data_IF_922747224706
#
_entry.id   IF_922747224706
#
_cell.length_a   1.000
_cell.length_b   1.000
_cell.length_c   1.000
_cell.angle_alpha   90.00
_cell.angle_beta   90.00
_cell.angle_gamma   90.00
#
_symmetry.space_group_name_H-M   'P 1'
#
loop_
_entity.id
_entity.type
_entity.pdbx_description
1 polymer ?
#
# COMPACT_ATOMS: atom_id res chain seq x y z
N UNK A 1 16.10 2.53 -43.61
CA UNK A 1 15.41 1.20 -42.75
C UNK A 1 16.30 1.24 -41.51
N UNK A 2 15.92 2.29 -40.35
CA UNK A 2 16.24 2.61 -39.20
C UNK A 2 16.06 1.10 -38.55
N UNK A 3 17.13 -0.10 -38.26
CA UNK A 3 16.82 -0.53 -37.37
C UNK A 3 16.09 -0.48 -35.75
N UNK A 4 14.76 -0.44 -35.61
CA UNK A 4 14.06 -1.02 -34.37
C UNK A 4 14.85 -1.59 -33.56
N UNK A 5 16.09 -0.98 -32.32
CA UNK A 5 16.77 -1.82 -31.75
C UNK A 5 15.41 -1.97 -30.54
N UNK A 6 15.07 -3.05 -30.22
CA UNK A 6 14.04 -3.65 -29.48
C UNK A 6 14.93 -3.17 -28.60
N UNK A 7 14.36 -2.57 -27.35
CA UNK A 7 14.70 -1.78 -26.55
C UNK A 7 14.62 -3.06 -25.64
N UNK A 8 15.87 -3.64 -24.89
CA UNK A 8 16.26 -4.99 -23.57
C UNK A 8 14.81 -4.28 -22.75
N UNK A 9 14.16 -5.76 -22.21
CA UNK A 9 12.99 -5.08 -21.48
C UNK A 9 13.76 -4.95 -19.93
N UNK A 10 13.64 -3.66 -19.28
CA UNK A 10 14.31 -3.23 -17.87
C UNK A 10 14.29 -4.65 -17.03
N UNK A 11 15.76 -4.42 -16.50
CA UNK A 11 15.91 -5.77 -15.50
C UNK A 11 15.11 -5.32 -14.05
N UNK A 12 14.10 -5.65 -13.68
CA UNK A 12 12.86 -5.52 -12.57
C UNK A 12 13.94 -5.63 -11.15
N UNK A 13 14.89 -6.62 -11.28
CA UNK A 13 15.38 -6.46 -10.20
C UNK A 13 16.73 -5.93 -9.49
N UNK A 14 17.31 -4.55 -10.73
CA UNK A 14 17.81 -3.89 -10.45
C UNK A 14 16.96 -2.52 -9.91
N UNK A 15 17.19 -1.78 -8.65
CA UNK A 15 16.77 -0.54 -8.49
C UNK A 15 16.81 0.40 -9.25
N UNK A 16 17.46 0.47 -9.81
CA UNK A 16 18.07 1.33 -11.58
C UNK A 16 16.32 1.47 -11.58
N UNK A 17 15.72 0.56 -11.97
CA UNK A 17 14.00 0.32 -12.90
C UNK A 17 13.32 1.33 -12.16
N UNK A 18 12.87 1.50 -10.95
CA UNK A 18 12.34 2.72 -10.23
C UNK A 18 12.46 3.70 -10.54
N UNK A 19 13.61 4.39 -11.42
CA UNK A 19 13.40 5.59 -12.03
C UNK A 19 12.62 5.74 -13.23
N UNK A 20 12.06 4.60 -13.96
CA UNK A 20 11.14 4.24 -15.25
C UNK A 20 9.66 4.72 -14.66
N UNK A 21 9.89 4.16 -12.87
CA UNK A 21 8.96 4.95 -12.47
C UNK A 21 8.01 5.83 -12.08
N UNK A 22 9.23 6.45 -11.49
CA UNK A 22 9.49 8.09 -10.49
C UNK A 22 9.70 9.04 -12.11
N UNK A 23 10.30 8.66 -13.32
CA UNK A 23 10.06 9.86 -14.08
C UNK A 23 8.71 9.60 -14.92
N UNK A 24 7.77 8.76 -14.59
CA UNK A 24 7.03 7.99 -15.76
C UNK A 24 6.91 7.80 -17.07
N UNK A 25 8.01 7.42 -17.58
CA UNK A 25 8.56 6.91 -18.74
C UNK A 25 8.19 5.95 -19.75
N UNK A 26 7.87 5.86 -20.63
CA UNK A 26 7.21 4.78 -21.72
C UNK A 26 7.48 2.89 -21.45
N UNK A 27 8.88 3.13 -20.58
CA UNK A 27 9.41 1.63 -19.79
C UNK A 27 8.27 1.35 -18.64
N UNK A 28 7.63 2.31 -18.07
CA UNK A 28 6.90 2.06 -16.83
C UNK A 28 5.93 0.99 -16.80
N UNK A 29 5.15 1.03 -17.76
CA UNK A 29 4.55 -0.22 -17.77
C UNK A 29 4.91 -1.93 -17.80
N UNK A 30 6.06 -2.02 -18.55
CA UNK A 30 7.25 -3.27 -18.53
C UNK A 30 7.33 -3.38 -16.93
N UNK A 31 7.95 -2.20 -16.20
CA UNK A 31 8.71 -2.00 -14.81
C UNK A 31 7.31 -2.69 -13.91
N UNK A 32 6.05 -2.35 -13.95
CA UNK A 32 5.21 -2.50 -13.06
C UNK A 32 4.34 -3.63 -13.22
N UNK A 33 4.64 -4.18 -14.63
CA UNK A 33 4.32 -5.86 -15.03
C UNK A 33 4.70 -6.66 -14.39
N UNK A 34 6.44 -6.23 -14.65
CA UNK A 34 7.51 -7.02 -13.96
C UNK A 34 7.36 -7.33 -12.24
N UNK A 35 7.32 -6.33 -11.91
CA UNK A 35 7.00 -6.43 -10.19
C UNK A 35 6.37 -6.65 -9.66
N UNK A 36 4.85 -6.75 -10.15
CA UNK A 36 3.72 -7.34 -9.91
C UNK A 36 3.91 -9.00 -9.89
N UNK A 37 4.37 -9.54 -11.27
CA UNK A 37 4.60 -10.58 -11.42
C UNK A 37 5.73 -11.68 -10.27
N UNK A 38 6.94 -10.41 -10.59
CA UNK A 38 7.61 -11.07 -9.04
C UNK A 38 7.32 -11.21 -7.81
N UNK A 39 6.64 -10.35 -7.77
CA UNK A 39 5.83 -10.33 -6.15
C UNK A 39 4.96 -11.84 -6.22
N UNK A 40 4.05 -11.85 -7.28
CA UNK A 40 2.95 -12.95 -7.42
C UNK A 40 4.01 -14.32 -7.26
N UNK A 41 5.01 -13.87 -7.90
CA UNK A 41 5.85 -15.40 -8.10
C UNK A 41 6.47 -15.37 -6.36
N UNK A 42 6.83 -14.56 -6.00
CA UNK A 42 7.49 -14.90 -4.68
C UNK A 42 6.65 -15.44 -3.76
N UNK A 43 5.46 -14.51 -3.32
CA UNK A 43 4.61 -14.57 -2.98
C UNK A 43 3.94 -16.45 -3.09
N UNK A 44 4.12 -16.76 -4.21
CA UNK A 44 3.36 -18.38 -4.21
C UNK A 44 4.23 -19.01 -3.83
N UNK A 45 5.68 -18.85 -3.97
CA UNK A 45 6.73 -19.68 -3.50
C UNK A 45 6.89 -19.74 -1.72
N UNK A 46 6.72 -18.56 -1.02
CA UNK A 46 6.31 -18.40 0.20
C UNK A 46 5.20 -19.56 0.85
N UNK A 47 3.50 -19.47 -0.03
CA UNK A 47 3.03 -19.79 0.11
C UNK A 47 3.29 -21.75 0.16
N UNK A 48 4.05 -22.04 -0.57
CA UNK A 48 4.27 -23.64 -1.40
C UNK A 48 5.37 -24.11 -0.29
N UNK A 49 6.13 -22.75 0.31
CA UNK A 49 6.75 -23.06 1.81
C UNK A 49 6.30 -23.86 2.78
N UNK A 50 5.40 -22.80 2.80
CA UNK A 50 4.33 -22.78 4.37
C UNK A 50 3.86 -24.56 4.49
N UNK A 51 3.33 -24.69 2.76
CA UNK A 51 2.61 -25.83 2.55
C UNK A 51 3.14 -27.42 2.73
N UNK A 52 4.93 -26.99 2.45
CA UNK A 52 5.55 -28.04 2.61
C UNK A 52 6.36 -28.28 3.62
N UNK A 53 6.37 -27.51 4.88
CA UNK A 53 6.76 -27.68 6.16
C UNK A 53 5.89 -28.93 6.94
N UNK A 54 6.67 -29.94 6.95
CA UNK A 54 6.31 -31.11 7.58
C UNK A 54 5.12 -30.80 9.15
N UNK A 55 6.20 -29.78 9.73
CA UNK A 55 5.36 -29.20 11.49
C UNK A 55 4.13 -29.07 11.43
N UNK A 56 3.63 -28.31 10.18
CA UNK A 56 1.79 -27.97 9.65
C UNK A 56 0.98 -28.69 9.63
N UNK A 57 1.90 -30.15 9.12
CA UNK A 57 1.16 -31.88 9.40
C UNK A 57 -0.35 -31.32 8.41
N UNK A 58 -1.61 -32.00 9.33
CA UNK A 58 -2.52 -31.74 8.28
C UNK A 58 -3.27 -30.51 7.94
N UNK A 59 -3.06 -29.38 8.73
CA UNK A 59 -3.42 -27.92 8.50
C UNK A 59 -3.27 -27.27 7.16
N UNK A 60 -1.57 -27.78 6.73
CA UNK A 60 -0.96 -27.14 5.13
C UNK A 60 -1.63 -27.97 4.24
N UNK A 61 -2.28 -29.60 5.09
CA UNK A 61 -3.03 -30.33 3.69
C UNK A 61 -4.04 -29.84 3.22
N UNK A 62 -4.77 -29.46 4.03
CA UNK A 62 -6.39 -28.54 3.99
C UNK A 62 -5.98 -27.64 3.04
N UNK A 63 -5.39 -26.35 3.73
CA UNK A 63 -4.69 -25.46 2.95
C UNK A 63 -4.49 -25.37 1.46
N UNK A 64 -3.37 -26.74 1.17
CA UNK A 64 -2.98 -26.83 -0.19
C UNK A 64 -4.27 -27.38 -1.27
N UNK A 65 -4.50 -27.88 -0.59
CA UNK A 65 -6.24 -28.72 -1.16
C UNK A 65 -7.38 -27.78 -1.48
N UNK A 66 -7.40 -26.44 -0.36
CA UNK A 66 -8.43 -25.41 -0.37
C UNK A 66 -8.02 -24.68 -2.13
N UNK A 67 -6.36 -24.37 -1.34
CA UNK A 67 -5.63 -23.68 -2.65
C UNK A 67 -6.04 -23.86 -4.18
N UNK A 68 -5.57 -24.74 -4.19
CA UNK A 68 -5.78 -25.68 -5.61
C UNK A 68 -6.85 -25.66 -5.75
N UNK A 69 -8.06 -26.04 -5.28
CA UNK A 69 -9.42 -25.92 -5.75
C UNK A 69 -9.89 -24.13 -6.31
N UNK A 70 -9.89 -23.72 -5.46
CA UNK A 70 -10.09 -22.15 -6.29
C UNK A 70 -9.19 -21.76 -7.43
N UNK A 71 -10.12 -21.11 -8.37
CA UNK A 71 -9.22 -20.47 -9.56
C UNK A 71 -8.06 -19.51 -9.39
N UNK A 72 -7.42 -19.56 -11.22
CA UNK A 72 -5.77 -18.61 -10.90
C UNK A 72 -6.16 -17.35 -10.28
N UNK A 73 -7.12 -16.76 -10.88
CA UNK A 73 -7.65 -14.86 -10.25
C UNK A 73 -7.97 -14.94 -8.48
N UNK A 74 -8.73 -15.90 -8.08
CA UNK A 74 -8.98 -16.05 -6.66
C UNK A 74 -7.43 -16.31 -5.99
N UNK A 75 -6.96 -17.24 -6.45
CA UNK A 75 -5.56 -17.48 -5.98
C UNK A 75 -4.94 -16.63 -5.96
N UNK A 76 -4.97 -15.61 -6.96
CA UNK A 76 -3.72 -14.11 -7.02
C UNK A 76 -4.35 -13.41 -5.94
N UNK A 77 -5.75 -13.07 -5.63
CA UNK A 77 -6.36 -12.40 -4.76
C UNK A 77 -6.05 -12.49 -3.62
N UNK A 78 -5.92 -13.82 -3.01
CA UNK A 78 -5.55 -14.15 -1.92
C UNK A 78 -3.59 -13.67 -1.87
N UNK A 79 -3.15 -14.29 -2.57
CA UNK A 79 -1.12 -14.04 -2.60
C UNK A 79 -1.15 -12.58 -2.83
N UNK A 80 -1.91 -11.91 -3.12
CA UNK A 80 -1.35 -10.07 -2.85
C UNK A 80 -2.48 -9.43 -2.59
N UNK A 81 -3.45 -10.17 -1.23
CA UNK A 81 -4.44 -9.31 -0.23
C UNK A 81 -3.20 -9.10 0.80
N UNK A 82 -3.85 -7.67 1.55
CA UNK A 82 -2.30 -7.18 2.82
C UNK A 82 -3.03 -8.28 3.61
N UNK A 83 -4.22 -8.78 4.09
CA UNK A 83 -4.01 -10.04 4.85
C UNK A 83 -3.14 -11.08 5.00
N UNK A 84 -2.95 -11.46 3.84
CA UNK A 84 -2.23 -12.77 3.57
C UNK A 84 -0.73 -12.20 3.73
N UNK A 85 -0.74 -10.96 3.26
CA UNK A 85 0.66 -11.16 3.37
C UNK A 85 1.35 -10.36 4.83
N UNK A 86 0.48 -9.84 5.44
CA UNK A 86 1.01 -9.71 7.02
C UNK A 86 1.02 -10.80 7.85
N UNK A 87 0.02 -12.23 7.64
CA UNK A 87 -0.16 -12.98 8.38
C UNK A 87 1.30 -13.97 7.95
N UNK A 88 1.59 -14.12 6.55
CA UNK A 88 2.84 -14.26 6.17
C UNK A 88 4.21 -13.82 6.59
N UNK A 89 3.76 -12.50 7.06
CA UNK A 89 5.76 -11.85 7.74
C UNK A 89 5.22 -12.47 9.23
N UNK A 90 4.13 -11.99 9.49
CA UNK A 90 4.75 -12.70 11.53
C UNK A 90 4.73 -14.13 11.45
N UNK A 91 4.15 -14.95 10.39
CA UNK A 91 5.01 -16.20 10.57
C UNK A 91 6.09 -16.56 10.01
N UNK A 92 6.93 -15.83 9.25
CA UNK A 92 8.52 -15.26 9.12
C UNK A 92 9.23 -15.11 10.00
N UNK A 93 8.82 -13.93 10.73
CA UNK A 93 9.47 -13.73 12.02
C UNK A 93 9.39 -14.48 12.96
N UNK A 94 8.09 -15.07 13.55
CA UNK A 94 8.06 -15.75 14.47
C UNK A 94 8.87 -17.17 14.36
N UNK A 95 9.13 -18.09 12.74
CA UNK A 95 10.18 -18.85 12.69
C UNK A 95 11.27 -18.27 12.60
N UNK A 96 11.86 -17.00 12.11
CA UNK A 96 13.37 -16.78 12.37
C UNK A 96 13.62 -16.54 13.93
N UNK A 97 12.68 -16.61 14.89
CA UNK A 97 13.24 -15.81 16.49
C UNK A 97 13.74 -14.55 16.17
N UNK A 98 12.84 -13.68 15.18
CA UNK A 98 13.27 -11.90 15.38
C UNK A 98 12.09 -11.23 16.35
N UNK A 99 11.61 -11.63 17.33
CA UNK A 99 10.65 -11.15 18.51
C UNK A 99 11.93 -10.53 19.35
N UNK A 100 11.78 -9.40 19.28
CA UNK A 100 12.56 -8.55 20.17
C UNK A 100 13.04 -9.46 21.47
N UNK A 101 14.74 -9.29 21.89
CA UNK A 101 15.11 -10.04 22.36
C UNK A 101 13.88 -10.45 24.46
N UNK A 102 13.67 -11.38 24.33
CA UNK A 102 12.86 -12.39 25.63
C UNK A 102 12.06 -13.06 25.49
N UNK A 103 10.95 -13.34 24.16
CA UNK A 103 10.36 -13.91 23.66
C UNK A 103 10.46 -15.42 24.20
N UNK A 104 9.65 -16.36 24.90
CA UNK A 104 9.75 -17.24 25.03
C UNK A 104 9.42 -18.06 24.28
N UNK A 105 9.55 -19.89 23.74
CA UNK A 105 9.27 -20.92 23.21
C UNK A 105 7.92 -20.79 23.02
N UNK A 106 7.10 -20.84 23.43
CA UNK A 106 4.99 -20.89 23.95
C UNK A 106 5.31 -20.01 23.12
N UNK A 107 5.50 -18.61 23.44
CA UNK A 107 5.18 -17.39 22.55
C UNK A 107 5.21 -17.38 21.10
N UNK A 108 6.49 -18.06 20.90
CA UNK A 108 6.91 -18.14 19.26
C UNK A 108 5.89 -19.25 18.87
N UNK A 109 5.69 -20.21 19.50
CA UNK A 109 4.37 -21.40 18.67
C UNK A 109 3.40 -21.02 18.91
N UNK A 110 2.84 -20.49 19.88
CA UNK A 110 1.31 -19.62 19.47
C UNK A 110 1.37 -18.49 18.45
N UNK A 111 2.41 -17.48 18.51
CA UNK A 111 2.12 -16.70 17.40
C UNK A 111 2.11 -17.69 15.73
N UNK A 112 3.39 -18.69 15.81
CA UNK A 112 2.98 -19.05 14.40
C UNK A 112 1.78 -20.14 14.77
N UNK A 113 1.00 -20.50 15.32
CA UNK A 113 -0.15 -21.13 15.28
C UNK A 113 -1.29 -20.12 14.93
N UNK A 114 -1.28 -19.06 15.63
CA UNK A 114 -2.42 -18.04 15.16
C UNK A 114 -1.79 -17.60 13.61
N UNK A 115 -0.90 -17.44 13.16
CA UNK A 115 -0.58 -17.35 11.86
C UNK A 115 -0.82 -17.74 10.86
N UNK A 116 -0.93 -19.04 11.06
CA UNK A 116 -1.15 -20.53 10.50
C UNK A 116 -2.61 -20.45 9.97
N UNK A 117 -3.56 -20.62 11.27
CA UNK A 117 -4.84 -20.28 11.55
C UNK A 117 -5.11 -19.19 10.76
N UNK A 118 -4.58 -18.01 10.84
CA UNK A 118 -5.41 -16.69 10.16
C UNK A 118 -4.95 -17.02 8.10
N UNK A 119 -3.87 -17.79 8.32
CA UNK A 119 -4.01 -17.76 6.51
C UNK A 119 -4.53 -19.29 5.92
N UNK A 120 -4.71 -19.84 7.17
CA UNK A 120 -5.85 -21.02 6.82
C UNK A 120 -7.50 -20.55 6.36
N UNK A 121 -7.97 -19.06 6.94
CA UNK A 121 -8.85 -18.90 7.63
C UNK A 121 -9.14 -17.87 5.75
N UNK A 122 -7.78 -16.95 5.83
CA UNK A 122 -7.98 -16.07 4.75
C UNK A 122 -8.35 -17.40 3.18
N UNK A 123 -7.57 -18.20 3.38
CA UNK A 123 -7.60 -18.97 2.06
C UNK A 123 -9.33 -19.68 1.91
N UNK A 124 -9.76 -20.24 3.07
CA UNK A 124 -11.35 -20.40 3.40
C UNK A 124 -12.36 -19.75 2.89
N UNK A 125 -11.71 -18.46 3.51
CA UNK A 125 -13.23 -17.19 3.15
C UNK A 125 -13.07 -17.04 1.42
N UNK A 126 -11.66 -16.91 0.62
CA UNK A 126 -11.47 -16.40 -0.62
C UNK A 126 -12.35 -17.68 -1.39
N UNK A 127 -12.22 -19.17 -0.52
CA UNK A 127 -12.77 -20.37 -1.80
C UNK A 127 -14.56 -20.11 -1.52
N UNK A 128 -14.80 -19.72 -0.44
CA UNK A 128 -15.70 -19.81 0.11
C UNK A 128 -16.88 -18.45 -0.77
N UNK A 129 -16.10 -17.58 -1.28
CA UNK A 129 -16.88 -16.55 -1.83
C UNK A 129 -16.62 -16.90 -3.26
N UNK A 130 -15.30 -17.18 -3.69
CA UNK A 130 -15.48 -17.69 -5.05
C UNK A 130 -16.63 -19.00 -5.28
N UNK A 131 -16.74 -20.33 -4.47
CA UNK A 131 -18.08 -20.97 -4.66
C UNK A 131 -19.49 -20.29 -5.08
N UNK A 132 -19.93 -19.39 -3.38
CA UNK A 132 -20.92 -18.61 -3.41
C UNK A 132 -21.21 -17.65 -4.73
N UNK A 133 -20.31 -17.34 -5.06
CA UNK A 133 -20.32 -16.38 -6.39
C UNK A 133 -21.30 -17.13 -7.72
N UNK A 134 -20.66 -18.54 -7.78
CA UNK A 134 -21.16 -19.92 -8.63
C UNK A 134 -22.25 -20.34 -8.02
N UNK A 135 -23.02 -19.66 -7.16
CA UNK A 135 -24.40 -20.42 -6.56
C UNK A 135 -24.12 -21.63 -5.86
N UNK A 136 -23.23 -21.72 -4.92
CA UNK A 136 -23.16 -22.79 -4.21
C UNK A 136 -22.32 -22.55 -2.98
N UNK A 137 -23.30 -22.59 -2.23
CA UNK A 137 -22.92 -22.48 -0.34
C UNK A 137 -21.56 -23.14 0.20
N UNK A 138 -20.54 -22.75 -0.02
CA UNK A 138 -19.21 -24.34 0.78
C UNK A 138 -19.29 -24.53 1.98
N UNK A 139 -18.91 -25.52 2.55
CA UNK A 139 -18.08 -26.17 3.75
C UNK A 139 -18.33 -24.89 5.23
N UNK A 140 -17.55 -24.05 4.71
CA UNK A 140 -17.02 -23.23 5.76
C UNK A 140 -18.42 -22.23 5.67
N UNK A 141 -18.84 -21.71 4.91
CA UNK A 141 -20.27 -20.65 5.01
C UNK A 141 -21.24 -21.45 5.63
N UNK A 142 -21.34 -22.95 5.41
CA UNK A 142 -22.57 -23.80 6.12
C UNK A 142 -22.52 -23.87 7.90
N UNK A 143 -20.95 -23.76 7.78
CA UNK A 143 -20.29 -24.08 9.30
C UNK A 143 -20.15 -22.66 10.22
N UNK A 144 -20.34 -21.70 9.23
CA UNK A 144 -19.95 -20.12 9.95
C UNK A 144 -20.95 -19.72 10.83
N UNK A 145 -20.69 -19.63 11.84
CA UNK A 145 -21.36 -18.49 13.18
C UNK A 145 -22.12 -17.09 12.59
N UNK A 146 -20.63 -16.99 11.80
CA UNK A 146 -20.86 -15.33 11.84
C UNK A 146 -22.06 -15.10 10.41
N UNK A 147 -22.84 -13.84 10.84
CA UNK A 147 -23.72 -13.62 9.88
C UNK A 147 -22.85 -13.08 8.50
N UNK A 148 -21.95 -12.29 8.70
CA UNK A 148 -21.16 -11.64 7.79
C UNK A 148 -19.67 -12.15 7.26
N UNK A 149 -19.36 -12.41 6.54
CA UNK A 149 -17.57 -12.73 5.88
C UNK A 149 -16.91 -12.15 4.85
N UNK A 150 -16.64 -11.14 5.18
CA UNK A 150 -15.64 -10.23 4.13
C UNK A 150 -14.43 -11.11 3.47
N UNK A 151 -14.68 -10.52 2.16
CA UNK A 151 -13.17 -10.82 1.44
C UNK A 151 -12.21 -10.79 1.78
N UNK A 152 -11.06 -11.38 2.07
CA UNK A 152 -9.49 -10.88 2.36
C UNK A 152 -8.92 -10.05 1.20
N UNK A 153 -9.92 -9.60 0.25
CA UNK A 153 -9.34 -7.90 -0.79
C UNK A 153 -10.00 -7.20 0.04
N UNK A 154 -11.40 -7.51 0.61
CA UNK A 154 -12.38 -6.13 0.94
C UNK A 154 -13.77 -5.67 -0.06
N UNK A 155 -13.38 -6.77 -1.38
CA UNK A 155 -14.21 -6.25 -2.66
C UNK A 155 -15.88 -6.46 -2.08
N UNK A 156 -15.98 -7.48 -1.64
CA UNK A 156 -17.56 -7.84 -1.38
C UNK A 156 -17.51 -8.67 -0.22
N UNK A 157 -19.06 -8.93 0.48
CA UNK A 157 -19.18 -9.70 1.61
C UNK A 157 -20.45 -10.40 1.60
N UNK A 158 -19.80 -11.55 1.92
CA UNK A 158 -20.93 -12.86 2.13
C UNK A 158 -22.20 -12.59 2.99
N UNK A 159 -23.23 -12.20 3.07
CA UNK A 159 -23.97 -12.26 4.04
C UNK A 159 -25.16 -13.63 4.26
N UNK A 160 -25.28 -13.72 5.59
CA UNK A 160 -26.29 -14.98 5.82
C UNK A 160 -27.65 -14.22 6.07
N UNK A 161 -28.91 -14.08 5.64
CA UNK A 161 -30.22 -13.86 6.16
C UNK A 161 -30.51 -14.37 7.35
N UNK A 162 -31.88 -14.86 7.88
CA UNK A 162 -32.28 -14.99 9.12
C UNK A 162 -33.00 -16.17 8.47
N UNK A 163 -32.97 -16.55 7.76
CA UNK A 163 -33.56 -18.20 7.06
C UNK A 163 -32.38 -18.75 6.85
N UNK A 164 -31.07 -18.47 7.04
CA UNK A 164 -29.65 -18.74 6.84
C UNK A 164 -29.03 -19.35 5.40
N UNK A 165 -29.93 -18.39 4.19
CA UNK A 165 -29.31 -18.42 3.05
C UNK A 165 -28.46 -17.46 2.95
N UNK A 166 -27.41 -17.72 1.97
CA UNK A 166 -26.27 -16.90 2.25
C UNK A 166 -26.09 -16.28 0.40
N UNK A 167 -25.72 -14.69 0.82
CA UNK A 167 -25.85 -14.24 -0.62
C UNK A 167 -24.33 -13.16 -0.76
N UNK A 168 -24.01 -12.66 -1.77
CA UNK A 168 -23.33 -11.98 -1.57
C UNK A 168 -23.43 -10.64 -2.31
N UNK A 169 -23.24 -9.76 -1.45
CA UNK A 169 -22.72 -8.11 -1.74
C UNK A 169 -21.52 -7.71 -1.86
N UNK A 170 -21.82 -6.96 -2.84
CA UNK A 170 -20.14 -6.05 -3.71
C UNK A 170 -20.20 -4.87 -2.65
N UNK A 171 -18.69 -4.81 -2.74
CA UNK A 171 -18.38 -3.45 -1.72
C UNK A 171 -18.05 -1.97 -2.56
N UNK A 172 -17.97 -1.21 -2.54
CA UNK A 172 -17.60 0.01 -2.82
C UNK A 172 -16.55 0.07 -3.68
N UNK A 173 -15.60 0.13 -4.68
CA UNK A 173 -15.14 0.35 -4.94
C UNK A 173 -14.60 1.78 -5.94
N UNK A 174 -12.88 1.92 -6.10
CA UNK A 174 -12.56 3.70 -6.85
C UNK A 174 -11.94 2.91 -7.83
N UNK A 175 -12.09 3.20 -8.92
CA UNK A 175 -11.69 2.99 -10.54
C UNK A 175 -11.94 1.51 -11.01
N UNK A 176 -13.37 1.21 -10.14
CA UNK A 176 -13.25 -0.63 -10.63
C UNK A 176 -12.98 -1.84 -10.03
N UNK A 177 -11.78 -1.41 -9.23
CA UNK A 177 -10.60 -2.30 -9.02
C UNK A 177 -10.05 -2.31 -7.57
N UNK A 178 -9.79 -0.94 -6.91
CA UNK A 178 -9.29 -0.83 -5.63
C UNK A 178 -11.12 -1.16 -4.58
N UNK A 179 -11.02 -1.67 -3.67
CA UNK A 179 -12.02 -1.97 -2.72
C UNK A 179 -12.01 -0.83 -1.61
N UNK A 180 -13.32 -0.11 -1.36
CA UNK A 180 -12.85 0.93 -0.55
C UNK A 180 -14.17 0.25 0.72
N UNK A 181 -12.75 0.23 1.88
CA UNK A 181 -13.70 -0.47 2.90
C UNK A 181 -13.60 0.41 4.26
N UNK A 182 -15.18 0.67 4.28
CA UNK A 182 -15.88 1.52 5.05
C UNK A 182 -16.33 1.10 6.44
N UNK A 183 -16.49 -0.15 6.75
CA UNK A 183 -17.57 -1.13 7.34
C UNK A 183 -16.56 -2.10 8.19
N UNK A 184 -15.45 -2.66 7.16
CA UNK A 184 -14.98 -4.57 7.62
C UNK A 184 -14.64 -4.62 9.21
N UNK A 185 -14.70 -5.69 10.14
CA UNK A 185 -13.73 -5.56 11.12
C UNK A 185 -12.37 -5.11 11.15
N UNK A 186 -11.62 -5.67 10.13
CA UNK A 186 -10.02 -4.98 9.99
C UNK A 186 -10.09 -3.81 9.93
N UNK A 187 -11.38 -3.04 9.30
CA UNK A 187 -11.12 -1.22 9.38
C UNK A 187 -11.22 -0.80 11.08
N UNK A 188 -12.22 -1.57 11.69
CA UNK A 188 -12.78 -1.01 12.89
C UNK A 188 -12.11 -1.68 14.28
N UNK A 189 -11.34 -2.07 13.65
CA UNK A 189 -9.81 -2.98 14.95
C UNK A 189 -8.96 -1.41 15.25
N UNK A 190 -8.92 -1.64 16.60
CA UNK A 190 -7.61 -0.59 17.15
C UNK A 190 -6.24 -1.48 17.14
N UNK A 191 -5.61 -0.48 16.06
CA UNK A 191 -3.67 -1.11 16.58
C UNK A 191 -2.85 0.39 17.06
N UNK A 192 -2.41 -0.40 18.37
CA UNK A 192 -2.10 0.66 18.45
C UNK A 192 -0.79 1.55 18.26
N UNK A 193 0.05 0.81 17.38
CA UNK A 193 1.25 1.87 16.66
C UNK A 193 0.58 2.33 15.16
N UNK A 194 -0.51 2.10 14.85
CA UNK A 194 -1.33 2.57 13.68
C UNK A 194 -1.30 4.24 13.82
N UNK A 195 -1.40 5.22 13.16
CA UNK A 195 -1.77 6.85 12.57
C UNK A 195 -3.01 6.81 12.89
N UNK A 196 -3.77 5.54 12.44
CA UNK A 196 -5.06 5.95 11.77
C UNK A 196 -5.67 5.11 12.65
N UNK A 197 -5.72 3.95 12.71
CA UNK A 197 -6.28 3.38 13.63
C UNK A 197 -6.14 2.74 15.18
N UNK A 198 -5.09 3.90 15.62
CA UNK A 198 -5.19 3.70 17.17
C UNK A 198 -6.12 5.13 17.10
N UNK A 199 -6.67 5.69 16.31
CA UNK A 199 -7.66 6.72 16.79
C UNK A 199 -9.04 5.95 16.94
N UNK A 200 -9.94 6.30 17.63
CA UNK A 200 -11.47 6.12 17.95
C UNK A 200 -12.10 6.01 16.20
N UNK A 201 -13.14 5.07 16.89
CA UNK A 201 -14.11 4.58 15.69
C UNK A 201 -15.14 4.85 15.70
N UNK A 202 -15.94 5.94 14.76
CA UNK A 202 -17.39 6.22 15.37
C UNK A 202 -17.99 5.38 13.52
N UNK A 203 -18.85 5.11 13.58
CA UNK A 203 -19.78 4.91 12.56
C UNK A 203 -19.56 5.82 11.04
N UNK A 204 -19.84 5.54 10.28
CA UNK A 204 -19.76 6.78 8.84
C UNK A 204 -21.34 6.44 8.61
N UNK A 205 -22.00 7.52 8.57
CA UNK A 205 -23.81 7.44 7.62
C UNK A 205 -23.35 7.56 6.57
N UNK A 206 -24.87 6.63 6.08
CA UNK A 206 -24.87 6.69 4.12
C UNK A 206 -24.55 7.90 3.67
N UNK A 207 -24.90 9.07 4.25
CA UNK A 207 -24.24 10.81 3.10
C UNK A 207 -22.81 10.31 3.80
N UNK A 208 -22.06 10.25 4.46
CA UNK A 208 -20.58 10.43 5.10
C UNK A 208 -20.16 9.20 3.67
N UNK A 209 -20.29 8.48 3.73
CA UNK A 209 -20.37 6.86 2.91
C UNK A 209 -19.61 7.63 1.51
N UNK A 210 -21.14 7.91 1.08
CA UNK A 210 -21.23 8.54 -0.48
C UNK A 210 -20.25 9.41 -0.76
N UNK A 211 -20.05 10.65 0.01
CA UNK A 211 -19.16 11.75 0.05
C UNK A 211 -17.84 11.01 0.11
N UNK A 212 -17.43 10.14 0.78
CA UNK A 212 -15.91 9.61 0.77
C UNK A 212 -16.13 8.96 -0.56
N UNK A 213 -16.81 8.23 -0.87
CA UNK A 213 -16.82 7.49 -2.33
C UNK A 213 -16.50 8.75 -3.08
N UNK A 214 -17.44 9.54 -3.37
CA UNK A 214 -17.12 10.59 -4.56
C UNK A 214 -15.92 11.27 -4.32
N UNK A 215 -15.64 11.91 -3.16
CA UNK A 215 -14.24 12.95 -3.08
C UNK A 215 -12.78 11.47 -3.36
N UNK A 216 -13.08 10.63 -3.04
CA UNK A 216 -11.88 9.73 -3.14
C UNK A 216 -11.93 9.30 -4.42
N UNK A 217 -13.08 9.01 -5.24
CA UNK A 217 -12.97 9.04 -6.95
C UNK A 217 -12.81 10.68 -7.18
N UNK A 218 -12.90 11.37 -7.50
CA UNK A 218 -12.67 12.49 -7.60
C UNK A 218 -11.47 12.81 -7.83
N UNK A 219 -10.44 12.26 -6.58
CA UNK A 219 -9.17 12.18 -6.39
C UNK A 219 -8.53 11.33 -7.16
N UNK A 220 -8.88 10.06 -7.42
CA UNK A 220 -8.31 9.52 -8.39
C UNK A 220 -8.14 10.01 -9.68
N UNK A 221 -9.58 10.92 -10.23
CA UNK A 221 -9.66 10.99 -11.71
C UNK A 221 -8.95 12.61 -12.01
N UNK A 222 -8.52 12.72 -10.89
CA UNK A 222 -7.57 13.93 -11.02
C UNK A 222 -6.12 13.75 -11.07
N UNK A 223 -6.02 12.82 -10.63
CA UNK A 223 -4.87 12.07 -10.53
C UNK A 223 -4.50 11.31 -11.90
N UNK A 224 -5.30 10.80 -12.13
CA UNK A 224 -5.64 10.17 -13.69
C UNK A 224 -5.37 11.11 -15.04
N UNK A 225 -5.83 12.54 -14.69
CA UNK A 225 -5.93 13.78 -15.90
C UNK A 225 -4.39 14.26 -15.47
N UNK A 226 -3.92 14.04 -14.58
CA UNK A 226 -2.45 15.12 -14.32
C UNK A 226 -1.42 14.00 -15.18
N UNK A 227 -1.43 12.91 -13.90
CA UNK A 227 -0.39 11.47 -14.79
C UNK A 227 -1.14 10.60 -14.62
N UNK A 228 -1.38 9.72 -16.11
CA UNK A 228 -2.45 8.70 -16.32
C UNK A 228 -1.55 7.33 -15.76
N UNK A 229 -0.20 7.34 -16.03
CA UNK A 229 0.35 6.83 -15.68
C UNK A 229 0.37 5.67 -13.93
N UNK A 230 0.85 7.08 -13.20
CA UNK A 230 0.08 6.74 -11.98
C UNK A 230 -0.86 6.42 -11.50
N UNK A 231 -1.85 6.58 -12.50
CA UNK A 231 -3.51 5.93 -12.00
C UNK A 231 -3.31 5.08 -12.36
N UNK A 232 -2.46 4.04 -13.45
CA UNK A 232 -2.35 2.80 -13.44
C UNK A 232 -1.59 2.63 -12.81
N UNK A 233 -0.21 2.48 -12.34
CA UNK A 233 0.11 2.14 -11.04
C UNK A 233 -0.43 1.94 -9.77
N UNK A 234 -1.25 2.68 -9.56
CA UNK A 234 -2.06 2.80 -8.37
C UNK A 234 -3.27 1.68 -8.07
N UNK A 235 -3.99 1.45 -9.51
CA UNK A 235 -4.94 0.50 -9.90
C UNK A 235 -4.29 -0.97 -9.87
N UNK A 236 -2.67 -1.20 -10.17
CA UNK A 236 -2.24 -1.95 -10.27
C UNK A 236 -1.40 -2.55 -8.65
N UNK A 237 -1.41 -1.41 -7.94
CA UNK A 237 -0.66 -1.89 -6.64
C UNK A 237 -1.18 -1.59 -5.52
N UNK A 238 -2.62 -0.94 -5.59
CA UNK A 238 -3.31 -0.87 -4.68
C UNK A 238 -4.88 -1.80 -4.47
N UNK A 239 -4.89 -2.51 -3.42
CA UNK A 239 -6.32 -3.15 -3.28
C UNK A 239 -7.33 -3.27 -2.54
N UNK A 240 -7.09 -2.05 -1.37
CA UNK A 240 -7.88 -1.89 -0.78
C UNK A 240 -7.28 -0.09 -0.19
N UNK A 241 -8.40 0.06 0.31
CA UNK A 241 -8.27 1.91 0.69
C UNK A 241 -9.32 1.73 2.09
N UNK A 242 -8.99 1.84 3.45
CA UNK A 242 -9.59 1.58 4.45
C UNK A 242 -9.20 3.09 4.89
N UNK A 243 -10.91 3.63 5.14
CA UNK A 243 -11.32 4.40 5.94
C UNK A 243 -11.73 4.48 7.42
N UNK A 244 -11.20 5.30 8.10
CA UNK A 244 -11.68 5.48 9.45
C UNK A 244 -12.07 6.97 9.87
N UNK A 245 -13.99 6.92 10.23
CA UNK A 245 -14.09 8.17 11.12
C UNK A 245 -13.72 7.97 12.67
N UNK A 246 -13.09 9.05 13.03
CA UNK A 246 -12.28 9.34 14.17
C UNK A 246 -13.61 10.30 15.54
N UNK A 247 -13.63 11.54 14.69
CA UNK A 247 -14.70 12.61 15.04
C UNK A 247 -15.45 12.87 14.23
N UNK A 248 -16.41 13.51 14.75
CA UNK A 248 -18.02 13.86 14.49
C UNK A 248 -17.46 15.34 13.81
N UNK A 249 -18.04 15.78 12.66
CA UNK A 249 -17.50 16.60 12.03
C UNK A 249 -17.58 18.45 12.68
N UNK A 250 -18.38 18.23 13.48
CA UNK A 250 -18.10 19.63 14.24
C UNK A 250 -17.26 19.64 15.50
N UNK A 251 -16.66 18.90 15.62
CA UNK A 251 -15.41 18.50 17.05
C UNK A 251 -14.27 19.00 16.05
N UNK A 252 -13.19 19.47 17.19
CA UNK A 252 -12.09 20.06 16.57
C UNK A 252 -10.84 19.33 16.07
N UNK A 253 -11.74 18.07 16.28
CA UNK A 253 -10.98 16.69 15.93
C UNK A 253 -11.04 16.36 14.85
N UNK A 254 -12.05 16.84 13.99
CA UNK A 254 -12.34 16.45 12.70
C UNK A 254 -11.57 16.76 11.82
N UNK A 255 -10.59 17.85 11.65
CA UNK A 255 -9.63 18.72 11.29
C UNK A 255 -8.32 17.97 10.95
N UNK A 256 -8.16 16.90 11.90
CA UNK A 256 -7.23 15.93 12.15
C UNK A 256 -7.25 14.95 10.64
N UNK A 257 -6.64 15.44 9.59
CA UNK A 257 -6.59 14.11 8.74
C UNK A 257 -5.18 13.70 8.61
N UNK A 258 -5.44 12.08 8.27
CA UNK A 258 -4.18 11.31 8.52
C UNK A 258 -4.30 10.48 7.33
N UNK A 259 -3.27 9.75 6.60
CA UNK A 259 -2.77 8.49 6.17
C UNK A 259 -1.97 7.86 6.16
N UNK A 260 -2.05 6.47 6.20
CA UNK A 260 -1.00 5.80 6.64
C UNK A 260 -0.93 4.36 5.18
N UNK A 261 0.52 3.97 4.93
CA UNK A 261 0.89 2.94 4.59
C UNK A 261 1.22 1.72 5.73
N UNK A 262 1.55 0.68 5.57
CA UNK A 262 1.95 -0.59 6.53
C UNK A 262 2.67 -0.68 5.92
N UNK A 263 3.93 -1.01 5.50
CA UNK A 263 4.99 -2.10 5.29
C UNK A 263 4.43 -3.43 5.28
N UNK A 264 3.52 -4.45 6.04
CA UNK A 264 3.53 -5.23 6.18
C UNK A 264 2.13 -6.03 5.50
N UNK A 265 1.52 -4.63 4.74
CA UNK A 265 0.33 -4.73 4.21
C UNK A 265 0.56 -3.62 3.06
N UNK A 266 1.59 -4.53 1.91
CA UNK A 266 0.96 -3.93 0.82
C UNK A 266 0.18 -4.13 -0.01
N UNK A 267 -0.29 -3.13 -0.98
CA UNK A 267 -1.37 -2.79 -1.82
C UNK A 267 -2.39 -2.36 -0.54
N UNK A 268 -2.38 -2.04 0.92
CA UNK A 268 -3.67 -1.28 1.69
C UNK A 268 -2.74 -0.12 1.99
N UNK A 269 -3.81 1.03 1.65
CA UNK A 269 -3.94 2.69 2.34
C UNK A 269 -4.88 2.27 3.50
N UNK A 270 -4.41 3.15 4.40
CA UNK A 270 -5.58 3.65 5.64
C UNK A 270 -5.62 5.05 5.88
N UNK A 271 -6.50 5.86 5.56
CA UNK A 271 -7.20 7.24 5.48
C UNK A 271 -7.74 7.37 6.61
N UNK A 272 -8.13 8.70 7.85
CA UNK A 272 -8.02 9.13 8.77
C UNK A 272 -8.91 10.28 8.53
N UNK A 273 -10.84 10.52 8.75
CA UNK A 273 -11.29 11.41 9.00
C UNK A 273 -11.58 12.28 7.08
N UNK A 274 -11.62 11.24 6.82
CA UNK A 274 -12.00 11.65 5.09
C UNK A 274 -13.34 12.12 4.67
N UNK A 275 -13.94 12.01 5.85
CA UNK A 275 -15.11 12.47 5.48
C UNK A 275 -15.77 13.37 5.73
N UNK A 276 -15.15 14.69 6.46
CA UNK A 276 -14.81 15.98 6.44
C UNK A 276 -14.85 16.89 5.64
N UNK A 277 -15.94 17.82 5.40
CA UNK A 277 -16.33 18.26 4.02
C UNK A 277 -15.44 19.46 3.98
N UNK A 278 -14.71 19.95 4.47
CA UNK A 278 -13.38 20.65 4.38
C UNK A 278 -12.22 20.09 4.25
N UNK A 279 -12.12 18.63 4.11
CA UNK A 279 -10.94 18.51 3.31
C UNK A 279 -10.78 18.38 2.04
N UNK A 280 -10.03 18.66 1.22
CA UNK A 280 -9.87 18.91 -0.17
C UNK A 280 -10.06 17.63 -0.79
N UNK A 281 -10.14 17.80 -2.06
CA UNK A 281 -10.10 16.72 -2.98
C UNK A 281 -8.43 16.75 -3.38
N UNK A 282 -7.77 17.58 -3.50
CA UNK A 282 -6.14 17.82 -3.36
C UNK A 282 -5.47 17.25 -2.51
N UNK A 283 -5.62 17.16 -1.20
CA UNK A 283 -5.16 16.65 0.10
C UNK A 283 -5.63 15.11 -0.29
N UNK A 284 -6.59 14.45 -0.76
CA UNK A 284 -6.88 12.84 -0.69
C UNK A 284 -5.66 12.84 -2.10
N UNK A 285 -6.16 13.33 -3.08
CA UNK A 285 -4.82 13.34 -4.21
C UNK A 285 -3.50 13.19 -3.73
N UNK A 286 -2.95 13.80 -2.88
CA UNK A 286 -1.70 13.73 -2.67
C UNK A 286 -1.22 12.23 -1.67
N UNK A 287 -2.34 12.05 -0.72
CA UNK A 287 -2.23 11.08 0.29
C UNK A 287 -2.06 9.52 -0.68
N UNK A 288 -3.41 9.64 -1.82
CA UNK A 288 -3.22 8.46 -2.30
C UNK A 288 -2.14 8.68 -2.88
N UNK A 289 -1.68 9.18 -3.59
CA UNK A 289 -0.05 8.91 -4.42
C UNK A 289 0.76 8.65 -3.58
N UNK A 290 0.89 9.44 -2.32
CA UNK A 290 2.26 9.18 -1.20
C UNK A 290 2.09 7.65 -0.87
N UNK A 291 0.91 7.14 -0.08
CA UNK A 291 0.55 5.49 -0.25
C UNK A 291 0.69 5.03 -0.95
N UNK A 292 0.45 5.24 -1.82
CA UNK A 292 0.35 4.22 -3.46
C UNK A 292 1.92 4.23 -3.44
N UNK A 293 3.00 5.01 -3.55
CA UNK A 293 4.36 4.98 -3.59
C UNK A 293 5.04 4.24 -3.06
N UNK A 294 4.75 3.79 -1.18
CA UNK A 294 5.12 3.43 -0.57
C UNK A 294 4.88 1.80 -0.73
N UNK A 295 3.31 1.92 -1.20
CA UNK A 295 3.24 0.06 -1.53
C UNK A 295 3.75 -0.23 -2.80
N UNK A 296 4.31 0.43 -3.70
CA UNK A 296 4.87 -0.04 -5.01
C UNK A 296 6.38 -0.26 -4.36
N UNK A 297 7.07 0.50 -3.81
CA UNK A 297 8.34 0.41 -3.30
C UNK A 297 8.29 -0.63 -2.17
N UNK A 298 7.32 -1.31 -1.58
CA UNK A 298 7.16 -2.33 -0.64
C UNK A 298 6.96 -3.66 -1.18
N UNK A 299 6.29 -3.81 -2.07
CA UNK A 299 6.00 -4.77 -3.15
C UNK A 299 7.40 -4.76 -4.27
N UNK A 300 8.15 -4.09 -4.46
CA UNK A 300 9.33 -4.22 -5.32
C UNK A 300 10.49 -4.76 -3.94
N UNK A 301 10.78 -4.13 -3.00
CA UNK A 301 11.45 -4.69 -1.72
C UNK A 301 10.96 -6.36 -1.50
N UNK A 302 9.57 -6.64 -1.47
CA UNK A 302 9.07 -7.66 -1.14
C UNK A 302 9.44 -8.98 -1.96
N UNK A 303 9.71 -8.28 -3.41
CA UNK A 303 10.55 -9.66 -4.75
C UNK A 303 11.68 -9.66 -4.77
N UNK A 304 12.50 -8.72 -4.37
CA UNK A 304 13.88 -8.08 -5.19
C UNK A 304 14.78 -8.18 -3.41
N UNK A 305 13.90 -7.52 -2.64
CA UNK A 305 15.05 -7.67 -1.33
C UNK A 305 14.91 -6.25 -0.82
N UNK A 306 15.16 -6.09 0.35
CA UNK A 306 15.05 -4.84 0.99
C UNK A 306 16.43 -3.62 0.62
N UNK A 307 16.10 -2.00 0.14
CA UNK A 307 16.86 -1.29 -0.34
C UNK A 307 18.33 -1.16 0.42
N UNK A 308 18.08 -1.15 2.11
CA UNK A 308 18.84 -1.40 3.10
C UNK A 308 18.45 -2.43 4.23
N UNK A 309 19.80 -3.06 5.22
CA UNK A 309 19.34 -3.77 6.21
C UNK A 309 18.46 -2.72 7.31
N UNK A 310 17.81 -3.74 7.92
CA UNK A 310 16.88 -3.22 8.64
C UNK A 310 17.64 -2.88 9.79
N UNK A 311 18.43 -1.63 9.59
CA UNK A 311 18.72 -0.90 10.91
C UNK A 311 17.92 -0.12 11.49
N UNK A 312 17.45 -0.55 13.29
CA UNK A 312 16.54 0.86 13.62
C UNK A 312 17.65 1.82 14.75
N UNK A 313 18.92 1.53 14.82
CA UNK A 313 19.79 2.16 15.58
C UNK A 313 20.08 3.55 14.96
N UNK A 314 20.48 3.25 13.90
CA UNK A 314 21.08 4.46 12.97
C UNK A 314 19.62 5.33 12.21
N UNK A 315 19.83 6.22 12.40
CA UNK A 315 18.33 7.34 11.91
C UNK A 315 19.10 8.59 11.14
N UNK A 316 18.00 9.17 9.92
CA UNK A 316 18.62 10.18 8.98
C UNK A 316 17.35 10.83 9.90
N UNK A 317 18.03 11.98 9.66
CA UNK A 317 17.16 13.81 10.03
C UNK A 317 16.77 13.66 8.77
N UNK A 318 15.30 13.71 8.72
CA UNK A 318 14.66 13.89 7.08
C UNK A 318 14.47 15.58 7.18
N UNK A 319 14.75 15.71 5.63
CA UNK A 319 14.81 17.26 5.71
C UNK A 319 13.19 17.57 5.62
N UNK A 320 12.51 16.77 5.11
CA UNK A 320 10.67 17.73 5.08
C UNK A 320 10.42 17.80 6.22
N UNK A 321 10.56 16.63 7.54
CA UNK A 321 9.77 16.82 8.90
C UNK A 321 10.65 16.99 9.64
N UNK A 322 11.94 17.26 9.34
CA UNK A 322 12.94 17.58 10.49
C UNK A 322 12.82 16.08 11.95
N UNK A 323 12.37 14.73 11.53
CA UNK A 323 11.97 14.14 12.49
C UNK A 323 13.08 13.07 12.14
N UNK A 324 13.76 12.61 12.68
CA UNK A 324 14.64 11.06 13.26
C UNK A 324 13.86 9.74 12.25
N UNK A 325 14.57 9.10 11.09
CA UNK A 325 13.69 8.39 10.63
C UNK A 325 14.44 7.08 10.06
N UNK A 326 14.48 5.95 9.94
CA UNK A 326 14.97 4.69 9.44
C UNK A 326 15.95 5.28 8.05
N UNK A 327 17.01 4.41 7.47
CA UNK A 327 17.30 4.09 6.44
C UNK A 327 16.30 4.04 5.32
N UNK A 328 15.62 2.93 5.48
CA UNK A 328 14.38 2.43 4.52
C UNK A 328 13.55 3.66 4.19
N UNK A 329 12.79 4.01 5.28
CA UNK A 329 11.91 4.93 5.50
C UNK A 329 12.34 6.35 5.05
N UNK A 330 13.50 6.88 4.79
CA UNK A 330 14.14 7.73 4.05
C UNK A 330 14.32 7.87 2.76
N UNK A 331 14.71 6.43 2.37
CA UNK A 331 14.37 6.01 0.84
C UNK A 331 13.19 6.10 0.28
N UNK A 332 12.32 6.05 1.10
CA UNK A 332 11.44 5.61 0.89
C UNK A 332 10.26 7.60 0.99
N UNK A 333 10.68 8.38 1.51
CA UNK A 333 10.60 9.49 1.56
C UNK A 333 11.08 10.03 0.42
N UNK A 334 12.28 10.27 -0.27
CA UNK A 334 13.25 10.62 -1.52
C UNK A 334 12.06 10.36 -2.70
N UNK A 335 11.56 9.17 -2.56
CA UNK A 335 10.46 9.21 -3.70
C UNK A 335 9.30 9.47 -4.15
N UNK A 336 8.75 9.30 -2.89
CA UNK A 336 7.32 10.08 -2.32
C UNK A 336 7.51 11.92 -2.67
N UNK A 337 8.07 12.26 -1.82
CA UNK A 337 8.32 13.34 -2.05
C UNK A 337 8.31 14.17 -3.45
N UNK A 338 8.99 13.46 -4.62
CA UNK A 338 9.67 13.59 -6.00
C UNK A 338 8.04 12.89 -6.56
N UNK A 339 7.61 11.88 -6.35
CA UNK A 339 6.19 11.74 -7.08
C UNK A 339 5.25 12.64 -6.90
N UNK A 340 5.24 13.12 -5.55
CA UNK A 340 4.02 13.99 -5.40
C UNK A 340 4.43 15.17 -5.68
N UNK A 341 5.63 15.62 -5.80
CA UNK A 341 5.98 17.01 -6.43
C UNK A 341 5.09 17.03 -7.94
N UNK A 342 5.94 16.03 -8.60
CA UNK A 342 5.48 15.74 -10.16
C UNK A 342 3.90 16.11 -10.14
N UNK A 343 3.24 15.36 -9.70
CA UNK A 343 1.96 15.19 -9.55
C UNK A 343 1.31 16.44 -9.83
N UNK A 344 1.67 17.01 -8.22
CA UNK A 344 1.19 18.41 -7.69
C UNK A 344 1.48 19.25 -8.84
N UNK A 345 2.63 19.63 -9.29
CA UNK A 345 3.20 20.56 -10.55
C UNK A 345 2.17 20.49 -11.81
N UNK A 346 2.27 19.12 -12.19
CA UNK A 346 1.74 18.34 -13.61
C UNK A 346 -0.25 18.78 -13.20
N UNK A 347 -1.15 19.07 -12.07
CA UNK A 347 -2.62 19.04 -11.80
C UNK A 347 -2.79 20.49 -11.70
N UNK A 348 -1.73 21.05 -11.23
CA UNK A 348 -1.80 22.59 -11.60
C UNK A 348 -1.73 23.11 -13.23
N UNK A 349 -0.87 22.61 -14.15
CA UNK A 349 -0.96 22.55 -15.59
C UNK A 349 -1.86 22.19 -16.38
N UNK A 350 -3.02 21.27 -15.81
CA UNK A 350 -3.85 20.71 -16.51
C UNK A 350 -5.47 21.04 -15.99
N UNK A 351 -5.09 21.61 -15.10
CA UNK A 351 -6.64 22.05 -13.99
C UNK A 351 -6.51 23.55 -14.15
N UNK A 352 -6.88 24.45 -15.12
CA UNK A 352 -6.40 26.04 -15.16
C UNK A 352 -7.86 26.21 -14.33
N UNK A 353 -8.98 25.78 -13.68
CA UNK A 353 -9.62 26.48 -13.55
C UNK A 353 -9.56 25.89 -12.00
N UNK A 354 -8.67 25.51 -11.33
CA UNK A 354 -8.83 25.00 -9.49
C UNK A 354 -9.53 26.17 -9.13
N UNK A 355 -10.00 25.91 -8.14
CA UNK A 355 -10.70 26.78 -7.37
C UNK A 355 -9.04 27.36 -6.08
N UNK A 356 -9.42 28.97 -6.24
CA UNK A 356 -8.74 29.42 -5.31
C UNK A 356 -7.37 28.29 -3.97
N UNK A 357 -8.62 28.16 -3.59
CA UNK A 357 -8.53 27.54 -1.93
C UNK A 357 -7.88 26.45 -2.34
N UNK A 358 -7.89 25.36 -3.35
CA UNK A 358 -7.17 24.07 -3.98
C UNK A 358 -5.92 24.71 -4.51
N UNK A 359 -6.24 25.74 -5.27
CA UNK A 359 -4.55 25.93 -6.03
C UNK A 359 -3.72 26.61 -4.85
N UNK A 360 -3.85 27.24 -4.22
CA UNK A 360 -3.35 27.55 -2.50
C UNK A 360 -2.85 26.38 -1.82
N UNK A 361 -3.70 25.43 -1.61
CA UNK A 361 -3.12 24.58 -1.04
C UNK A 361 -2.21 23.60 -1.58
N UNK A 362 -2.46 23.23 -2.70
CA UNK A 362 -1.34 22.39 -4.17
C UNK A 362 -0.05 23.27 -3.89
N UNK A 363 -0.04 24.33 -4.17
CA UNK A 363 1.43 25.46 -4.16
C UNK A 363 2.14 25.29 -2.66
N UNK A 364 1.40 25.07 -1.60
CA UNK A 364 2.12 25.29 -0.43
C UNK A 364 2.96 23.92 -0.57
N UNK A 365 1.73 22.58 -0.85
CA UNK A 365 2.57 21.21 -0.87
C UNK A 365 3.40 21.10 -1.65
N UNK A 366 3.84 21.63 -2.74
CA UNK A 366 4.70 21.78 -3.89
C UNK A 366 5.86 22.37 -2.90
N UNK A 367 6.00 23.24 -2.35
CA UNK A 367 6.98 23.99 -1.79
C UNK A 367 7.79 22.87 -0.60
N UNK A 368 6.63 22.35 0.10
CA UNK A 368 6.75 21.47 1.01
C UNK A 368 7.52 20.38 0.28
N UNK A 369 6.96 19.49 -0.63
CA UNK A 369 7.99 18.59 -1.56
C UNK A 369 9.49 18.72 -2.02
N UNK A 370 9.42 20.03 -2.16
CA UNK A 370 10.59 20.50 -3.32
C UNK A 370 11.35 21.29 -2.16
N UNK A 371 11.44 21.63 -1.37
CA UNK A 371 12.46 22.16 0.00
C UNK A 371 13.07 21.02 0.48
N UNK A 372 12.72 19.27 0.72
CA UNK A 372 13.90 19.00 1.77
C UNK A 372 14.61 17.87 0.20
N UNK A 373 14.50 18.59 -0.89
CA UNK A 373 16.16 17.84 -2.19
C UNK A 373 17.02 19.29 -2.28
N UNK A 374 16.28 20.47 -1.67
CA UNK A 374 17.16 21.79 -1.75
C UNK A 374 17.92 22.01 -0.55
N UNK A 375 18.58 20.99 -0.40
CA UNK A 375 19.50 20.69 0.52
C UNK A 375 20.99 21.31 0.07
N UNK A 376 22.29 21.41 0.57
CA UNK A 376 23.16 21.01 0.15
C UNK A 376 23.84 20.72 0.13
N UNK A 377 23.78 19.61 1.16
CA UNK A 377 24.13 18.17 1.34
C UNK A 377 23.56 17.18 0.35
N UNK A 378 24.25 16.33 -0.30
CA UNK A 378 23.54 15.24 -1.45
C UNK A 378 22.83 14.04 -0.50
N UNK A 379 21.72 14.01 -0.38
CA UNK A 379 20.66 13.02 0.04
C UNK A 379 21.08 11.99 0.06
N UNK A 380 22.14 11.15 -0.82
CA UNK A 380 22.32 9.45 -0.73
C UNK A 380 23.59 9.55 0.53
N UNK A 381 23.99 11.30 0.62
CA UNK A 381 25.47 11.13 1.70
C UNK A 381 24.44 11.10 3.13
N UNK A 382 23.45 11.08 3.15
CA UNK A 382 22.89 11.96 4.71
C UNK A 382 22.51 9.89 5.42
N UNK A 383 22.05 9.30 4.49
CA UNK A 383 22.27 7.37 4.83
C UNK A 383 23.19 7.03 5.63
N UNK A 384 22.97 6.71 7.19
CA UNK A 384 23.63 5.95 7.92
C UNK A 384 23.78 4.47 7.93
N UNK A 385 24.80 4.11 7.47
CA UNK A 385 25.24 2.82 7.17
C UNK A 385 26.65 2.43 7.95
N UNK A 386 26.57 1.41 7.97
CA UNK A 386 28.25 0.72 8.23
C UNK A 386 28.82 -0.40 7.10
N UNK A 387 27.99 -0.53 6.21
CA UNK A 387 27.99 -1.21 4.82
C UNK A 387 27.83 -0.26 3.58
N UNK A 388 28.44 -0.66 2.53
CA UNK A 388 28.42 0.29 1.52
C UNK A 388 26.70 0.28 1.28
N UNK A 389 26.06 1.31 1.13
CA UNK A 389 24.87 1.44 -0.13
C UNK A 389 25.07 0.78 -1.48
N UNK A 390 24.01 0.00 -1.87
CA UNK A 390 23.93 -0.48 -3.23
C UNK A 390 24.01 1.23 -3.87
N UNK A 391 25.42 1.06 -5.06
CA UNK A 391 25.36 2.22 -5.50
C UNK A 391 24.32 2.54 -6.65
N UNK A 392 23.58 1.86 -6.75
CA UNK A 392 22.35 2.10 -8.03
C UNK A 392 21.39 3.09 -7.12
N UNK A 393 21.21 2.66 -5.67
CA UNK A 393 20.23 3.59 -4.90
C UNK A 393 20.56 4.43 -4.51
N UNK A 394 21.72 4.85 -4.56
CA UNK A 394 22.64 6.33 -3.57
C UNK A 394 22.08 7.56 -5.39
N UNK A 395 22.57 6.30 -6.42
CA UNK A 395 22.46 6.85 -7.95
C UNK A 395 21.14 7.87 -8.02
N UNK A 396 19.86 6.96 -7.37
CA UNK A 396 18.41 7.27 -7.78
C UNK A 396 18.33 8.42 -7.30
N UNK A 397 18.49 8.00 -6.21
CA UNK A 397 18.58 9.05 -4.66
C UNK A 397 19.27 11.01 -5.29
N UNK A 398 19.98 10.55 -5.75
CA UNK A 398 20.91 11.79 -6.31
C UNK A 398 21.00 12.61 -7.56
N UNK A 399 19.74 11.52 -8.05
CA UNK A 399 19.39 12.15 -9.65
C UNK A 399 17.93 13.01 -8.91
N UNK A 400 17.43 12.26 -8.59
CA UNK A 400 15.76 12.77 -8.21
C UNK A 400 16.44 14.16 -7.55
N UNK A 401 17.62 14.09 -6.73
CA UNK A 401 17.77 16.01 -6.31
C UNK A 401 18.40 16.88 -7.22
N UNK A 402 19.02 16.25 -7.83
CA UNK A 402 19.99 16.89 -8.99
C UNK A 402 18.38 17.56 -10.45
N UNK A 403 17.36 16.73 -9.91
CA UNK A 403 16.62 17.49 -11.31
C UNK A 403 15.83 18.02 -10.27
N UNK A 404 15.69 18.15 -9.38
CA UNK A 404 14.85 18.82 -8.00
C UNK A 404 15.58 20.38 -8.26
N UNK A 405 16.92 20.52 -8.16
CA UNK A 405 18.02 21.54 -7.79
C UNK A 405 17.90 21.80 -9.02
N UNK A 406 17.97 21.41 -10.34
CA UNK A 406 18.14 22.21 -11.73
C UNK A 406 16.42 22.47 -11.99
N UNK A 407 15.28 22.18 -11.63
CA UNK A 407 14.17 22.99 -11.96
C UNK A 407 13.98 24.28 -10.77
N UNK A 408 14.52 24.24 -9.77
CA UNK A 408 14.40 25.36 -9.48
C UNK A 408 15.46 26.53 -9.14
N UNK A 409 16.27 26.29 -9.75
CA UNK A 409 18.07 26.52 -10.07
C UNK A 409 18.13 27.53 -8.77
N UNK A 410 18.34 25.39 -8.16
CA UNK A 410 19.09 26.20 -6.55
C UNK A 410 20.63 26.50 -6.75
N UNK A 411 21.55 27.01 -6.74
CA UNK A 411 22.86 27.75 -6.55
C UNK A 411 22.76 28.93 -7.63
N UNK A 412 22.01 29.01 -7.99
CA UNK A 412 22.38 29.98 -9.50
C UNK A 412 22.09 31.00 -9.16
N UNK A 413 21.54 31.63 -7.68
CA UNK A 413 21.26 32.98 -6.85
C UNK A 413 22.61 33.45 -6.48
N UNK A 414 23.35 32.23 -6.28
CA UNK A 414 25.01 32.60 -5.11
C UNK A 414 26.06 33.16 -6.37
N UNK A 415 25.85 33.10 -7.48
CA UNK A 415 26.36 34.05 -8.62
C UNK A 415 26.17 35.02 -8.60
#
# INVERSE_FOLDING_TARGET
>A
MSSMAQAQPPDVKNPICLMEIADATESMESVVEGILWSRLRRMRARLQEVLADQQYGAMARVMHQMYQSIGADHQARVLLSSEFCEQYLCLESARKGRLEAGADEQERAEEQARALGALHDIIAREKSIAELAQGRTGRYLREARQWQLYSPVGDCVAEKDATGVWTLRQLPKLGDCIALDLESPPARHHEPRSGVLSQPCLPLTDAEREHVSRKLSDALAAIDSAEPMYGLLIRNFVRRITVRKSADVTSDEAGRYGSEHVPRQPGSIRLLNTHNPELLVEACMESIMHESTHNYLAAWELANGFFVANDYQHRVVSPWSGNPIPNSSYIHAVFVYYVCHRLLKRHLEVSPDLGETAKRHVQRRLAVCAAGFLIEQDLSGRLMTKDAINSEVGQMIDRMQAEMKRQYRYGEWQQ
#
